data_IF_337868700738
#
_entry.id   IF_337868700738
#
_cell.length_a   1.000
_cell.length_b   1.000
_cell.length_c   1.000
_cell.angle_alpha   90.00
_cell.angle_beta   90.00
_cell.angle_gamma   90.00
#
_symmetry.space_group_name_H-M   'P 1'
#
loop_
_entity.id
_entity.type
_entity.pdbx_description
1 polymer ?
#
# COMPACT_ATOMS: atom_id res chain seq x y z
N UNK A 1 -26.07 -35.41 -21.78
CA UNK A 1 -25.01 -34.85 -22.41
C UNK A 1 -24.97 -33.65 -22.73
N UNK A 2 -25.22 -32.63 -22.42
CA UNK A 2 -25.55 -31.17 -22.77
C UNK A 2 -23.97 -30.27 -22.49
N UNK A 3 -24.44 -29.35 -23.45
CA UNK A 3 -23.48 -28.51 -23.56
C UNK A 3 -23.72 -27.05 -22.99
N UNK A 4 -22.83 -26.89 -22.47
CA UNK A 4 -22.64 -25.38 -21.33
C UNK A 4 -21.90 -24.65 -22.74
N UNK A 5 -23.49 -23.72 -23.13
CA UNK A 5 -22.43 -22.69 -24.08
C UNK A 5 -21.87 -21.74 -22.92
N UNK A 6 -20.37 -20.96 -23.62
CA UNK A 6 -19.70 -20.73 -22.33
C UNK A 6 -19.97 -18.96 -23.14
N UNK A 7 -21.16 -18.58 -22.29
CA UNK A 7 -21.57 -17.04 -22.83
C UNK A 7 -20.54 -16.14 -21.64
N UNK A 8 -19.89 -15.62 -22.44
CA UNK A 8 -19.35 -14.97 -20.85
C UNK A 8 -18.24 -14.17 -21.51
N UNK A 9 -18.24 -13.25 -22.46
CA UNK A 9 -17.45 -11.82 -22.96
C UNK A 9 -17.85 -10.61 -23.94
N UNK A 10 -18.71 -10.29 -23.77
CA UNK A 10 -18.94 -8.96 -24.42
C UNK A 10 -18.78 -7.77 -23.53
N UNK A 11 -18.39 -7.92 -22.33
CA UNK A 11 -18.63 -6.76 -21.77
C UNK A 11 -17.61 -5.69 -21.58
N UNK A 12 -16.41 -6.06 -21.20
CA UNK A 12 -14.67 -5.51 -21.46
C UNK A 12 -14.74 -4.92 -23.04
N UNK A 13 -15.05 -5.60 -23.81
CA UNK A 13 -14.74 -4.88 -25.23
C UNK A 13 -15.71 -3.22 -25.50
N UNK A 14 -17.17 -3.62 -24.91
CA UNK A 14 -17.96 -2.29 -25.10
C UNK A 14 -17.36 -1.07 -23.83
N UNK A 15 -16.74 -1.60 -22.88
CA UNK A 15 -16.87 -0.48 -22.03
C UNK A 15 -16.05 0.54 -22.58
N UNK A 16 -14.57 -0.15 -23.39
CA UNK A 16 -13.44 -0.01 -23.56
C UNK A 16 -13.65 1.15 -24.77
N UNK A 17 -14.59 0.54 -26.22
CA UNK A 17 -15.17 1.16 -26.81
C UNK A 17 -15.88 2.67 -26.61
N UNK A 18 -16.59 2.55 -25.80
CA UNK A 18 -17.56 3.58 -24.59
C UNK A 18 -16.45 4.78 -24.43
N UNK A 19 -15.42 4.56 -23.85
CA UNK A 19 -14.36 5.51 -23.06
C UNK A 19 -13.82 5.74 -24.30
N UNK A 20 -13.61 5.31 -25.02
CA UNK A 20 -12.72 5.82 -26.64
C UNK A 20 -13.64 6.67 -27.13
N UNK A 21 -15.07 6.45 -27.13
CA UNK A 21 -15.44 7.15 -27.76
C UNK A 21 -16.27 8.22 -27.54
N UNK A 22 -16.33 8.44 -25.88
CA UNK A 22 -16.67 9.70 -24.85
C UNK A 22 -14.95 10.19 -24.83
N UNK A 23 -13.74 9.86 -24.36
CA UNK A 23 -12.79 10.63 -24.69
C UNK A 23 -12.14 11.11 -26.44
N UNK A 24 -13.07 10.96 -27.68
CA UNK A 24 -13.17 11.70 -28.80
C UNK A 24 -14.20 12.23 -28.91
N UNK A 25 -15.09 12.59 -28.26
CA UNK A 25 -16.74 13.22 -28.51
C UNK A 25 -15.89 14.68 -27.22
N UNK A 26 -15.80 13.94 -25.94
CA UNK A 26 -14.84 15.52 -25.02
C UNK A 26 -13.33 15.82 -25.66
N UNK A 27 -13.04 15.15 -26.90
CA UNK A 27 -11.81 16.50 -27.63
C UNK A 27 -12.56 16.66 -29.09
N UNK A 28 -13.86 16.60 -29.32
CA UNK A 28 -14.75 17.02 -30.46
C UNK A 28 -14.88 18.36 -29.95
N UNK A 29 -15.89 17.93 -28.38
CA UNK A 29 -16.63 19.04 -28.01
C UNK A 29 -15.48 20.48 -27.32
N UNK A 30 -14.74 19.35 -26.67
CA UNK A 30 -13.60 20.57 -25.68
C UNK A 30 -12.82 21.53 -26.53
N UNK A 31 -12.89 22.70 -25.70
CA UNK A 31 -12.04 23.77 -26.82
C UNK A 31 -10.21 23.77 -26.23
N UNK A 32 -9.50 24.56 -26.63
CA UNK A 32 -8.01 24.48 -26.85
C UNK A 32 -7.73 23.60 -25.29
N UNK A 33 -8.18 23.85 -24.71
CA UNK A 33 -7.74 23.51 -23.05
C UNK A 33 -7.76 21.36 -23.22
N UNK A 34 -8.92 21.27 -23.11
CA UNK A 34 -9.20 19.70 -23.37
C UNK A 34 -8.85 19.11 -24.33
N UNK A 35 -8.07 19.58 -25.67
CA UNK A 35 -7.05 19.53 -26.56
C UNK A 35 -6.27 18.86 -26.39
N UNK A 36 -4.92 20.00 -25.37
CA UNK A 36 -4.36 19.92 -24.85
C UNK A 36 -4.03 18.72 -23.89
N UNK A 37 -5.39 18.86 -22.81
CA UNK A 37 -4.93 17.73 -21.85
C UNK A 37 -5.25 16.30 -22.45
N UNK A 38 -5.96 16.14 -23.45
CA UNK A 38 -5.75 14.74 -24.06
C UNK A 38 -4.75 14.41 -25.32
N UNK A 39 -3.85 15.68 -25.09
CA UNK A 39 -2.68 15.14 -26.01
C UNK A 39 -1.09 14.77 -24.80
N UNK A 40 -1.44 15.68 -24.05
CA UNK A 40 -0.39 15.41 -22.59
C UNK A 40 -0.73 14.06 -22.12
N UNK A 41 -2.10 13.33 -21.51
CA UNK A 41 -1.58 12.32 -21.53
C UNK A 41 -1.66 11.11 -22.30
N UNK A 42 -1.76 11.48 -23.93
CA UNK A 42 -1.40 10.35 -24.87
C UNK A 42 0.00 10.22 -24.55
N UNK A 43 0.67 11.69 -24.44
CA UNK A 43 2.52 11.85 -24.55
C UNK A 43 2.78 10.93 -23.12
N UNK A 44 1.99 11.33 -21.89
CA UNK A 44 2.18 10.48 -20.52
C UNK A 44 2.23 8.75 -21.03
N UNK A 45 1.10 8.49 -21.78
CA UNK A 45 1.03 7.02 -22.12
C UNK A 45 1.79 6.23 -22.92
N UNK A 46 2.47 7.08 -23.55
CA UNK A 46 3.34 6.71 -24.54
C UNK A 46 4.47 6.69 -23.61
N UNK A 47 5.33 7.65 -23.08
CA UNK A 47 6.42 8.13 -22.52
C UNK A 47 6.66 6.28 -21.14
N UNK A 48 5.37 5.86 -20.46
CA UNK A 48 5.01 4.96 -19.89
C UNK A 48 5.54 3.43 -20.43
N UNK A 49 5.24 3.66 -21.50
CA UNK A 49 5.54 2.37 -22.53
C UNK A 49 6.90 1.97 -22.89
N UNK A 50 7.37 2.87 -22.97
CA UNK A 50 8.51 3.43 -23.77
C UNK A 50 9.59 2.84 -22.45
N UNK A 51 9.34 3.64 -21.06
CA UNK A 51 10.28 3.10 -20.41
C UNK A 51 9.94 2.09 -19.55
N UNK A 52 8.55 1.16 -19.80
CA UNK A 52 8.20 -0.45 -19.51
C UNK A 52 9.49 -0.96 -20.52
N UNK A 53 8.87 -1.09 -21.75
CA UNK A 53 9.91 -1.78 -22.68
C UNK A 53 11.61 -1.21 -22.45
N UNK A 54 12.15 -0.30 -22.37
CA UNK A 54 13.42 -0.10 -21.68
C UNK A 54 13.90 -1.17 -20.94
N UNK A 55 12.91 -0.89 -19.39
CA UNK A 55 13.36 -2.07 -18.21
C UNK A 55 13.54 -3.79 -18.91
N UNK A 56 12.45 -3.46 -19.54
CA UNK A 56 12.23 -4.94 -19.97
C UNK A 56 13.50 -5.75 -21.03
N UNK A 57 13.76 -4.69 -21.73
CA UNK A 57 15.20 -5.05 -22.46
C UNK A 57 16.22 -4.75 -21.96
N UNK A 58 16.31 -4.29 -20.96
CA UNK A 58 17.51 -4.23 -20.12
C UNK A 58 18.30 -5.58 -19.40
N UNK A 59 19.13 -6.19 -19.51
CA UNK A 59 19.79 -7.34 -18.99
C UNK A 59 20.67 -7.00 -17.47
N UNK A 60 19.45 -7.64 -16.78
CA UNK A 60 20.12 -7.28 -15.14
C UNK A 60 19.95 -8.44 -14.50
N UNK A 61 20.82 -9.89 -15.10
CA UNK A 61 20.65 -11.23 -14.18
C UNK A 61 20.63 -11.06 -13.02
N UNK A 62 22.02 -10.05 -12.12
CA UNK A 62 22.15 -10.38 -10.44
C UNK A 62 20.74 -9.83 -10.16
N UNK A 63 20.37 -9.03 -10.68
CA UNK A 63 18.96 -8.27 -10.03
C UNK A 63 17.63 -9.29 -10.19
N UNK A 64 17.71 -10.40 -10.83
CA UNK A 64 16.21 -10.95 -11.80
C UNK A 64 15.35 -11.54 -10.47
N UNK A 65 16.37 -12.47 -9.83
CA UNK A 65 15.97 -13.33 -8.98
C UNK A 65 15.40 -12.56 -7.44
N UNK A 66 16.68 -11.54 -7.08
CA UNK A 66 16.26 -10.59 -5.98
C UNK A 66 15.23 -9.86 -6.32
N UNK A 67 14.53 -8.94 -6.89
CA UNK A 67 13.60 -8.69 -7.16
C UNK A 67 12.55 -9.21 -7.59
N UNK A 68 12.15 -10.28 -8.20
CA UNK A 68 11.34 -11.62 -7.94
C UNK A 68 11.00 -11.85 -6.87
N UNK A 69 11.69 -12.53 -5.51
CA UNK A 69 11.40 -12.89 -4.69
C UNK A 69 11.20 -11.27 -3.50
N UNK A 70 11.51 -10.52 -3.45
CA UNK A 70 10.89 -8.81 -3.44
C UNK A 70 9.30 -9.05 -3.47
N UNK A 71 9.27 -9.40 -4.93
CA UNK A 71 8.10 -8.87 -5.61
C UNK A 71 6.60 -10.10 -4.63
N UNK A 72 7.21 -10.67 -4.53
CA UNK A 72 6.25 -11.89 -4.00
C UNK A 72 6.48 -11.48 -2.84
N UNK A 73 7.06 -11.51 -1.84
CA UNK A 73 7.11 -11.12 -0.41
C UNK A 73 6.49 -9.74 -0.12
N UNK A 74 5.89 -9.08 -0.89
CA UNK A 74 5.30 -8.13 -0.85
C UNK A 74 3.50 -8.49 -1.20
N UNK A 75 3.27 -9.84 -1.50
CA UNK A 75 2.07 -9.86 -1.99
C UNK A 75 1.30 -10.28 -0.57
N UNK A 76 0.34 -9.48 -0.87
CA UNK A 76 -0.71 -9.44 0.21
C UNK A 76 -0.24 -8.63 1.56
N UNK A 77 0.74 -7.78 1.11
CA UNK A 77 1.17 -6.51 2.21
C UNK A 77 2.12 -7.88 3.06
N UNK A 78 2.53 -8.58 2.71
CA UNK A 78 2.90 -9.77 4.10
C UNK A 78 4.32 -9.26 4.61
N UNK A 79 5.19 -8.87 3.45
CA UNK A 79 6.40 -7.72 4.18
C UNK A 79 6.22 -6.79 5.39
N UNK A 80 5.15 -5.93 4.66
CA UNK A 80 4.85 -5.04 5.60
C UNK A 80 3.74 -5.33 6.69
N UNK A 81 3.35 -6.68 7.09
CA UNK A 81 2.53 -7.11 8.27
C UNK A 81 3.71 -7.89 8.76
N UNK A 82 4.73 -8.47 8.41
CA UNK A 82 6.04 -9.25 9.12
C UNK A 82 6.51 -7.97 10.04
N UNK A 83 6.44 -6.87 8.87
CA UNK A 83 8.09 -5.35 9.60
C UNK A 83 6.77 -4.92 10.86
N UNK A 84 5.66 -4.83 10.50
CA UNK A 84 4.57 -4.54 11.69
C UNK A 84 4.59 -4.69 13.02
N UNK A 85 4.38 -6.68 12.88
CA UNK A 85 5.10 -7.44 14.01
C UNK A 85 6.24 -7.61 14.22
N UNK A 86 7.34 -7.51 13.92
CA UNK A 86 8.96 -6.84 14.07
C UNK A 86 9.09 -5.80 15.48
N UNK A 87 8.18 -4.72 14.80
CA UNK A 87 8.41 -3.57 15.28
C UNK A 87 7.67 -3.57 16.91
N UNK A 88 6.47 -4.45 16.65
CA UNK A 88 5.31 -4.79 18.13
C UNK A 88 6.13 -5.14 18.70
N UNK A 89 7.50 -5.97 18.56
CA UNK A 89 8.12 -7.20 19.22
C UNK A 89 9.03 -6.24 20.03
N UNK A 90 10.15 -5.39 19.34
CA UNK A 90 10.92 -4.88 19.53
C UNK A 90 11.25 -3.36 20.11
N UNK A 91 10.39 -2.71 19.48
CA UNK A 91 10.10 -1.37 19.35
C UNK A 91 9.59 -1.14 20.68
N UNK A 92 8.81 -1.55 21.54
CA UNK A 92 8.38 -1.24 22.85
C UNK A 92 6.70 -0.69 23.03
N UNK A 93 6.35 0.33 23.29
CA UNK A 93 5.31 1.13 23.35
C UNK A 93 5.19 2.14 21.81
N UNK A 94 6.18 2.59 21.71
CA UNK A 94 6.75 3.39 20.31
C UNK A 94 6.22 2.87 18.92
N UNK A 95 6.94 1.49 19.00
CA UNK A 95 7.01 0.42 17.67
C UNK A 95 5.60 -0.08 17.71
N UNK A 96 4.85 -0.23 18.78
CA UNK A 96 3.80 -0.74 18.91
C UNK A 96 2.57 -0.01 18.17
N UNK A 97 2.39 1.62 18.47
CA UNK A 97 1.57 2.67 18.09
C UNK A 97 2.05 2.78 16.56
N UNK A 98 3.67 2.69 16.03
CA UNK A 98 3.94 2.87 14.42
C UNK A 98 3.78 1.65 13.84
N UNK A 99 3.31 0.83 14.38
CA UNK A 99 2.78 -0.70 13.83
C UNK A 99 1.57 -0.55 13.39
N UNK A 100 0.28 -0.15 14.48
CA UNK A 100 -0.92 -0.07 14.48
C UNK A 100 -0.94 1.04 13.53
N UNK A 101 -0.38 2.30 13.31
CA UNK A 101 -0.34 3.17 12.19
C UNK A 101 -0.46 2.44 10.76
N UNK A 102 0.68 1.97 10.45
CA UNK A 102 1.28 1.16 9.69
C UNK A 102 0.44 0.41 9.08
N UNK A 103 -0.03 -1.08 9.46
CA UNK A 103 -1.17 -1.77 9.35
C UNK A 103 -2.71 -1.04 9.11
N UNK A 104 -2.99 0.32 10.14
CA UNK A 104 -4.40 1.05 9.62
C UNK A 104 -4.39 1.30 7.90
N UNK A 105 -3.12 1.98 8.02
CA UNK A 105 -2.93 3.09 6.86
C UNK A 105 -3.01 1.70 5.73
N UNK A 106 -2.61 0.26 5.78
CA UNK A 106 -2.63 -0.30 4.59
C UNK A 106 -3.70 -0.72 4.44
N UNK A 107 -4.65 -1.08 5.69
CA UNK A 107 -6.27 -1.16 5.53
C UNK A 107 -6.86 -0.61 4.84
N UNK A 108 -6.61 0.85 4.90
CA UNK A 108 -7.58 2.24 4.20
C UNK A 108 -7.04 2.26 3.15
N UNK A 109 -5.69 1.85 2.77
CA UNK A 109 -5.24 2.14 0.97
C UNK A 109 -5.98 1.17 0.86
N UNK A 110 -5.75 -0.35 0.93
CA UNK A 110 -6.30 -1.24 0.26
C UNK A 110 -7.92 -1.84 -0.16
N UNK A 111 -8.64 -0.95 1.04
CA UNK A 111 -10.07 -0.39 0.79
C UNK A 111 -10.09 0.63 -0.03
N UNK A 112 -9.60 1.69 -0.18
CA UNK A 112 -10.03 2.69 -1.15
C UNK A 112 -8.98 2.26 -2.48
N UNK A 113 -8.32 1.63 -2.73
CA UNK A 113 -7.71 1.69 -4.05
C UNK A 113 -8.16 0.45 -4.50
N UNK A 114 -8.95 -0.92 -4.28
CA UNK A 114 -8.94 -1.63 -4.44
C UNK A 114 -11.03 -1.70 -4.74
N UNK A 115 -11.52 -1.19 -3.82
CA UNK A 115 -13.36 -0.65 -3.68
C UNK A 115 -12.98 0.53 -5.05
N UNK A 116 -12.73 1.54 -4.68
CA UNK A 116 -13.09 3.19 -5.45
C UNK A 116 -12.34 3.08 -6.65
N UNK A 117 -10.70 3.43 -6.85
CA UNK A 117 -10.43 4.13 -7.98
C UNK A 117 -10.37 2.50 -8.95
N UNK A 118 -10.33 1.45 -8.49
CA UNK A 118 -10.29 0.20 -9.59
C UNK A 118 -11.37 0.18 -10.19
N UNK A 119 -12.55 0.33 -9.47
CA UNK A 119 -13.75 0.41 -10.10
C UNK A 119 -13.90 0.93 -11.47
N UNK A 120 -13.60 2.04 -10.97
CA UNK A 120 -13.95 3.69 -12.24
C UNK A 120 -12.48 3.61 -13.10
N UNK A 121 -11.54 3.17 -12.64
CA UNK A 121 -10.24 2.99 -14.03
C UNK A 121 -9.82 1.75 -14.53
N UNK A 122 -10.04 1.25 -15.43
CA UNK A 122 -9.74 -0.09 -16.07
C UNK A 122 -8.37 0.74 -17.12
N UNK A 123 -7.26 -0.38 -16.20
CA UNK A 123 -6.19 -0.32 -17.05
C UNK A 123 -5.62 -1.70 -17.36
N UNK A 124 -5.53 -2.11 -18.93
CA UNK A 124 -4.80 -3.78 -18.94
C UNK A 124 -3.45 -3.70 -18.64
N UNK A 125 -2.92 -4.86 -17.61
CA UNK A 125 -1.44 -5.28 -17.58
C UNK A 125 -1.16 -5.37 -18.77
N UNK A 126 0.41 -5.09 -18.67
CA UNK A 126 1.49 -5.22 -19.77
C UNK A 126 1.22 -6.54 -20.33
N UNK A 127 1.94 -6.46 -21.42
CA UNK A 127 1.68 -7.79 -22.55
C UNK A 127 3.43 -8.19 -22.18
N UNK A 128 4.01 -9.19 -20.89
CA UNK A 128 5.11 -9.83 -20.62
C UNK A 128 5.89 -10.32 -21.83
N UNK A 129 4.60 -11.14 -22.48
CA UNK A 129 5.10 -11.96 -23.73
C UNK A 129 5.98 -10.94 -24.93
N UNK A 130 4.81 -10.30 -25.49
CA UNK A 130 4.68 -9.33 -26.31
C UNK A 130 6.36 -8.48 -26.35
N UNK A 131 6.41 -7.93 -25.23
CA UNK A 131 7.68 -7.13 -25.40
C UNK A 131 8.58 -8.28 -25.10
N UNK A 132 9.08 -9.21 -24.51
CA UNK A 132 10.47 -10.02 -24.45
C UNK A 132 10.37 -10.62 -22.74
N UNK A 133 9.46 -9.60 -21.79
CA UNK A 133 10.03 -9.73 -20.50
C UNK A 133 10.43 -10.95 -20.42
N UNK A 134 11.91 -11.53 -19.96
CA UNK A 134 12.96 -12.54 -19.52
C UNK A 134 11.71 -13.48 -18.65
N UNK A 135 11.61 -14.88 -18.62
CA UNK A 135 10.78 -15.37 -18.05
C UNK A 135 11.15 -15.38 -15.95
N UNK A 136 12.47 -16.19 -16.19
CA UNK A 136 13.26 -15.56 -14.67
C UNK A 136 12.87 -14.27 -14.14
N UNK A 137 12.19 -13.26 -14.77
CA UNK A 137 11.48 -11.88 -13.54
C UNK A 137 10.25 -12.14 -12.95
N UNK A 138 9.30 -13.75 -13.92
CA UNK A 138 8.20 -13.64 -13.85
C UNK A 138 7.41 -14.03 -12.50
N UNK A 139 6.26 -13.05 -12.01
CA UNK A 139 5.74 -13.17 -11.15
C UNK A 139 4.38 -14.05 -11.02
N UNK A 140 3.36 -14.66 -10.39
CA UNK A 140 2.02 -14.77 -10.71
C UNK A 140 1.36 -13.25 -11.47
N UNK A 141 0.58 -13.24 -12.48
CA UNK A 141 0.08 -11.85 -13.05
C UNK A 141 -1.07 -12.16 -12.20
N UNK A 142 -1.49 -10.74 -11.50
CA UNK A 142 -2.75 -10.46 -10.66
C UNK A 142 -3.45 -10.26 -11.74
N UNK A 143 -5.03 -10.96 -11.49
CA UNK A 143 -6.55 -10.74 -11.92
C UNK A 143 -6.86 -9.20 -12.06
N UNK A 144 -6.69 -8.71 -11.28
CA UNK A 144 -7.13 -7.06 -10.93
C UNK A 144 -6.10 -6.26 -12.12
N UNK A 145 -7.29 -5.15 -12.21
CA UNK A 145 -6.49 -3.87 -13.37
C UNK A 145 -5.19 -3.37 -12.99
N UNK A 146 -4.39 -3.01 -14.32
CA UNK A 146 -2.90 -2.57 -13.46
C UNK A 146 -3.29 -1.16 -12.51
N UNK A 147 -3.94 -0.63 -13.16
CA UNK A 147 -4.16 0.99 -12.55
C UNK A 147 -4.91 1.02 -11.49
N UNK A 148 -4.21 1.89 -10.35
CA UNK A 148 -3.15 2.05 -9.75
C UNK A 148 -2.78 0.64 -9.12
N UNK A 149 -1.53 0.87 -9.09
CA UNK A 149 -0.47 -0.33 -8.47
C UNK A 149 -0.86 -0.26 -6.55
N UNK A 150 -1.42 -1.47 -6.72
CA UNK A 150 -1.94 -1.83 -4.90
C UNK A 150 -0.52 -1.89 -4.18
N UNK A 151 0.44 -2.65 -4.68
CA UNK A 151 2.02 -2.97 -3.94
C UNK A 151 2.59 -1.50 -3.56
N UNK A 152 2.78 -0.90 -4.67
CA UNK A 152 3.34 0.21 -4.17
C UNK A 152 2.44 1.68 -3.61
N UNK A 153 1.25 1.64 -3.16
CA UNK A 153 -0.01 1.69 -2.83
C UNK A 153 0.23 1.70 -1.00
N UNK A 154 0.01 0.47 -0.69
CA UNK A 154 0.16 -0.10 0.29
C UNK A 154 1.67 -0.06 1.04
N UNK A 155 2.63 -0.14 0.60
CA UNK A 155 4.26 0.07 0.76
C UNK A 155 4.77 1.58 1.03
N UNK A 156 4.22 2.75 0.36
CA UNK A 156 4.07 3.72 0.67
C UNK A 156 3.28 4.42 1.72
N UNK A 157 2.27 3.67 1.84
CA UNK A 157 0.75 4.04 2.71
C UNK A 157 1.83 3.47 4.89
N UNK A 158 2.11 2.12 4.66
CA UNK A 158 2.71 2.07 5.56
C UNK A 158 4.01 3.12 5.99
N UNK A 159 4.97 3.10 5.39
CA UNK A 159 6.22 4.14 5.21
C UNK A 159 5.82 5.44 5.74
N UNK A 160 4.74 5.96 5.24
CA UNK A 160 4.79 7.17 5.77
C UNK A 160 3.96 7.26 6.81
N UNK A 161 2.61 6.06 6.98
CA UNK A 161 2.44 6.43 8.53
C UNK A 161 3.27 5.70 10.08
N UNK A 162 4.15 4.95 9.14
CA UNK A 162 5.52 5.07 10.62
C UNK A 162 6.04 6.24 10.78
N UNK A 163 6.72 6.90 9.73
CA UNK A 163 7.56 8.31 9.36
C UNK A 163 7.13 9.34 9.99
N UNK A 164 5.59 9.37 10.47
CA UNK A 164 4.62 9.94 11.02
C UNK A 164 5.49 10.52 12.69
N UNK A 165 5.99 9.54 13.17
CA UNK A 165 6.39 9.08 14.54
C UNK A 165 8.05 8.98 14.72
N UNK A 166 8.45 8.60 13.30
CA UNK A 166 9.91 7.83 13.41
C UNK A 166 10.51 8.53 12.15
N UNK A 167 11.40 9.46 11.62
CA UNK A 167 11.10 10.14 10.51
C UNK A 167 12.23 9.21 9.82
N UNK A 168 13.23 8.79 10.54
CA UNK A 168 14.80 7.70 9.94
C UNK A 168 14.01 6.32 9.61
N UNK A 169 13.23 5.69 10.35
CA UNK A 169 12.92 4.69 9.97
C UNK A 169 11.58 4.87 8.92
N UNK A 170 10.84 6.10 8.64
CA UNK A 170 10.08 6.09 7.62
C UNK A 170 10.50 6.66 5.86
N UNK A 171 11.80 7.06 6.47
CA UNK A 171 12.59 6.93 5.56
C UNK A 171 13.26 6.05 4.92
N UNK A 172 13.94 4.35 5.46
CA UNK A 172 14.32 3.39 5.27
C UNK A 172 13.34 2.62 4.26
N UNK A 173 11.95 2.59 5.11
CA UNK A 173 10.39 1.98 4.94
C UNK A 173 10.49 2.83 3.62
N UNK A 174 10.20 3.89 3.47
CA UNK A 174 10.03 4.25 1.62
C UNK A 174 11.32 4.04 0.61
N UNK A 175 12.29 3.72 0.78
CA UNK A 175 13.92 3.36 -0.12
C UNK A 175 12.79 1.84 -0.13
N UNK A 176 12.63 1.04 0.67
CA UNK A 176 12.01 -0.54 0.51
C UNK A 176 10.59 -0.34 -0.75
N UNK A 177 9.80 0.67 -0.13
CA UNK A 177 8.75 0.84 -0.85
C UNK A 177 9.10 1.02 -2.13
N UNK A 178 10.02 2.10 -2.50
CA UNK A 178 10.31 2.04 -3.86
C UNK A 178 11.41 1.21 -4.95
N UNK A 179 11.62 0.37 -3.78
CA UNK A 179 12.46 -1.00 -4.40
C UNK A 179 11.23 -1.95 -4.79
N UNK A 180 10.18 -2.08 -4.11
CA UNK A 180 9.07 -3.33 -4.42
C UNK A 180 8.40 -2.63 -5.60
N UNK A 181 8.19 -0.97 -5.54
CA UNK A 181 7.56 -0.53 -6.72
C UNK A 181 8.24 -0.95 -7.71
N UNK A 182 9.26 -0.60 -7.93
CA UNK A 182 10.31 -0.59 -8.82
C UNK A 182 9.89 -2.54 -9.53
N UNK A 183 10.15 -3.22 -8.85
CA UNK A 183 10.23 -4.77 -8.85
C UNK A 183 9.23 -5.12 -9.74
N UNK A 184 7.78 -3.94 -8.99
CA UNK A 184 6.21 -4.76 -10.00
C UNK A 184 6.47 -4.14 -11.71
N UNK A 185 7.53 -3.15 -12.01
CA UNK A 185 7.60 -2.73 -13.45
C UNK A 185 8.43 -3.45 -14.14
N UNK A 186 9.96 -3.91 -13.10
CA UNK A 186 11.11 -5.50 -13.67
C UNK A 186 10.45 -6.30 -14.05
N UNK A 187 9.21 -6.77 -12.58
CA UNK A 187 8.57 -8.37 -13.35
C UNK A 187 7.32 -7.94 -14.36
N UNK A 188 7.42 -7.10 -14.82
CA UNK A 188 6.23 -6.75 -15.96
C UNK A 188 4.61 -6.97 -15.42
N UNK A 189 4.40 -6.27 -13.98
CA UNK A 189 3.25 -6.66 -13.86
C UNK A 189 2.54 -5.20 -13.58
N UNK A 190 3.60 -4.33 -13.97
CA UNK A 190 2.72 -2.95 -13.97
C UNK A 190 3.74 -1.85 -14.76
N UNK A 191 3.32 -1.17 -15.50
CA UNK A 191 3.73 0.11 -15.75
C UNK A 191 4.03 1.14 -14.63
N UNK A 192 5.44 2.06 -15.29
CA UNK A 192 5.88 3.02 -14.30
C UNK A 192 4.79 4.09 -13.67
N UNK A 193 3.93 4.30 -14.21
CA UNK A 193 2.94 5.17 -14.06
C UNK A 193 1.78 5.16 -13.03
N UNK A 194 1.83 2.96 -13.08
CA UNK A 194 0.73 2.73 -11.93
C UNK A 194 1.39 2.78 -10.82
N UNK A 195 2.48 2.60 -10.73
CA UNK A 195 3.82 2.58 -9.26
C UNK A 195 4.14 3.66 -8.66
N UNK A 196 4.12 5.01 -9.86
CA UNK A 196 4.25 6.27 -9.23
C UNK A 196 2.88 6.68 -8.62
N UNK A 197 1.62 6.49 -9.19
CA UNK A 197 0.70 7.40 -8.67
C UNK A 197 -0.35 6.39 -7.53
N UNK A 198 0.17 5.16 -7.72
CA UNK A 198 -0.16 4.34 -6.55
C UNK A 198 0.88 4.40 -5.16
N UNK A 199 2.14 4.67 -5.59
CA UNK A 199 2.81 5.38 -4.83
C UNK A 199 2.39 6.95 -3.99
N UNK A 200 1.99 7.78 -4.84
CA UNK A 200 1.47 9.47 -4.07
C UNK A 200 0.06 8.69 -3.28
N UNK A 201 -0.51 8.14 -3.92
CA UNK A 201 -1.68 7.66 -2.90
C UNK A 201 -1.53 7.03 -1.90
N UNK A 202 -0.88 6.18 -1.70
CA UNK A 202 -0.40 5.83 -0.54
C UNK A 202 0.13 6.45 0.56
N UNK A 203 0.93 7.68 -0.19
CA UNK A 203 1.83 8.84 0.59
C UNK A 203 0.44 9.34 1.57
N UNK A 204 -0.21 10.04 0.92
CA UNK A 204 -1.52 10.73 1.61
C UNK A 204 -2.38 9.99 2.46
N UNK A 205 -2.48 8.69 1.85
CA UNK A 205 -2.78 8.33 2.48
C UNK A 205 -2.67 7.69 4.11
N UNK A 206 -1.41 7.06 4.00
CA UNK A 206 -0.35 7.10 4.96
C UNK A 206 -0.33 8.30 6.02
N UNK A 207 -0.48 9.75 5.64
CA UNK A 207 0.15 10.84 6.50
C UNK A 207 -1.30 11.51 6.79
N UNK A 208 -2.55 11.05 5.86
CA UNK A 208 -3.84 11.61 6.17
C UNK A 208 -4.11 10.52 7.80
N UNK A 209 -3.79 9.02 7.59
CA UNK A 209 -4.58 8.17 8.75
C UNK A 209 -3.83 8.36 9.93
N UNK A 210 -2.00 9.00 9.77
CA UNK A 210 -0.96 8.70 11.07
C UNK A 210 -2.01 10.15 11.63
N UNK A 211 -2.74 11.41 11.06
CA UNK A 211 -2.42 12.52 11.33
C UNK A 211 -4.31 12.40 11.93
N UNK A 212 -4.99 11.71 11.60
CA UNK A 212 -6.21 11.38 12.32
C UNK A 212 -6.43 10.55 13.48
N UNK A 213 -5.42 9.45 13.63
CA UNK A 213 -5.20 8.53 14.70
C UNK A 213 -4.59 9.82 16.52
N UNK A 214 -3.91 10.64 15.83
CA UNK A 214 -3.12 11.93 16.68
C UNK A 214 -4.79 12.68 17.37
N UNK A 215 -5.56 12.70 16.71
CA UNK A 215 -7.15 13.27 17.26
C UNK A 215 -7.81 12.29 18.10
N UNK A 216 -7.40 11.25 17.61
CA UNK A 216 -8.18 9.95 18.50
C UNK A 216 -7.78 10.10 20.09
N UNK A 217 -8.47 10.53 21.18
CA UNK A 217 -8.32 10.04 22.69
C UNK A 217 -7.27 9.06 22.80
N UNK A 218 -5.75 8.97 23.74
CA UNK A 218 -5.45 7.88 23.52
C UNK A 218 -6.09 6.45 24.44
N UNK A 219 -6.09 5.68 23.91
CA UNK A 219 -6.88 4.13 24.47
C UNK A 219 -6.54 4.05 26.13
N UNK A 220 -6.79 4.60 27.17
CA UNK A 220 -6.82 4.55 27.76
C UNK A 220 -6.40 2.77 28.73
N UNK A 221 -5.18 2.58 28.34
CA UNK A 221 -4.60 1.12 29.33
C UNK A 221 -5.18 0.98 30.68
N UNK A 222 -6.30 -0.09 30.71
CA UNK A 222 -7.08 -0.51 31.74
C UNK A 222 -5.22 -0.03 32.84
N UNK A 223 -6.12 1.14 34.36
CA UNK A 223 -5.04 1.10 35.03
C UNK A 223 -4.34 -0.15 35.91
N UNK A 224 -2.74 -0.56 35.73
CA UNK A 224 -2.37 -1.43 36.37
C UNK A 224 -3.27 -1.19 37.63
N UNK A 225 -4.07 -2.18 38.40
CA UNK A 225 -4.76 -1.85 39.58
C UNK A 225 -3.34 -1.62 40.50
N UNK A 226 -3.14 -0.61 41.35
CA UNK A 226 -2.37 0.04 42.24
C UNK A 226 -3.05 -1.58 43.48
N UNK A 227 -2.45 -2.75 43.20
CA UNK A 227 -2.36 -4.17 44.18
C UNK A 227 -1.26 -3.50 44.93
N UNK A 228 -0.82 -2.50 45.22
CA UNK A 228 0.43 -2.34 46.22
C UNK A 228 0.26 -1.29 47.51
N UNK A 229 -0.63 -1.22 47.77
CA UNK A 229 -1.27 0.07 49.00
C UNK A 229 -0.72 -1.03 50.03
N UNK A 230 0.08 -1.21 50.68
CA UNK A 230 0.03 -2.16 51.78
C UNK A 230 -0.77 -1.31 52.92
N UNK A 231 -1.85 -1.99 53.28
CA UNK A 231 -2.52 -1.57 54.72
C UNK A 231 -1.41 -1.29 55.54
N UNK A 232 -0.87 -0.04 56.00
CA UNK A 232 -0.04 0.76 57.06
C UNK A 232 -1.47 -0.37 58.51
N UNK A 233 -0.70 -1.62 59.10
CA UNK A 233 -1.00 -1.61 60.44
C UNK A 233 -0.84 -0.52 61.19
N UNK A 234 -1.83 -0.01 62.07
CA UNK A 234 -1.46 0.92 63.10
C UNK A 234 -0.71 0.04 63.98
N UNK A 235 0.25 1.19 64.45
CA UNK A 235 1.09 0.32 65.65
C UNK A 235 0.14 0.94 66.82
N UNK A 236 0.05 -0.41 67.38
CA UNK A 236 -0.69 -0.16 68.75
C UNK A 236 0.61 0.07 69.93
N UNK A 237 0.19 1.18 70.64
CA UNK A 237 0.98 1.47 71.55
C UNK A 237 0.75 0.63 72.92
N UNK A 238 1.73 0.17 73.36
CA UNK A 238 1.31 -1.04 74.71
C UNK A 238 1.62 -0.37 75.96
N UNK A 239 1.42 0.93 75.71
CA UNK A 239 1.23 1.64 77.09
C UNK A 239 0.31 2.20 77.92
N UNK A 240 -1.10 1.56 77.45
CA UNK A 240 -2.57 1.95 77.85
C UNK A 240 -2.80 0.61 78.89
N UNK A 241 -2.26 0.16 79.74
CA UNK A 241 -2.15 -1.15 80.80
C UNK A 241 -2.77 -0.11 82.19
N UNK A 242 -4.26 -0.58 81.99
CA UNK A 242 -4.64 0.25 83.80
C UNK A 242 -3.91 -0.44 84.78
N UNK A 243 -3.81 0.42 85.70
CA UNK A 243 -3.19 -0.31 86.88
C UNK A 243 -4.51 -1.15 87.66
N UNK A 244 -4.04 -2.05 88.49
CA UNK A 244 -5.30 -2.92 89.03
C UNK A 244 -4.97 -2.26 90.53
N UNK A 245 -6.22 -1.39 90.85
CA UNK A 245 -5.86 -1.58 92.58
C UNK A 245 -7.37 -2.15 93.45
#
# INVERSE_FOLDING_TARGET
MARRDNAAAPAAGTARVAAQQLAEELVRQGGPVNQRAARGLRELGALDKAIYSAVAATPTPSLDEPLRRLSNAANNSGLWLATAAGLSVVGGSAGRRAAMRGVAAIGVTSALVNLAVKSVWSRQRPDRAGIGVPIRRNVKMPVSTSFPSGHAASGFAFAAAIGHDQPWLGLALRFLSATVAYSRVHTGVHYPGDVVVGSLIGEGIGQAVAGLMDRLPPTRSPARSDRGKKREVPDFDADDAPEAG
#
